data_IF_543592049499
#
_entry.id   IF_543592049499
#
_cell.length_a   1.000
_cell.length_b   1.000
_cell.length_c   1.000
_cell.angle_alpha   90.00
_cell.angle_beta   90.00
_cell.angle_gamma   90.00
#
_symmetry.space_group_name_H-M   'P 1'
#
loop_
_entity.id
_entity.type
_entity.pdbx_description
1 polymer ?
#
# COMPACT_ATOMS: atom_id res chain seq x y z
N UNK A 1 5.03 -29.03 8.62
CA UNK A 1 4.34 -27.42 8.57
C UNK A 1 4.09 -26.71 6.93
N UNK A 2 2.96 -26.67 6.89
CA UNK A 2 2.23 -26.55 5.39
C UNK A 2 3.31 -25.36 5.25
N UNK A 3 3.89 -25.13 4.01
CA UNK A 3 4.71 -24.12 2.97
C UNK A 3 3.68 -23.55 2.25
N UNK A 4 2.62 -23.10 3.43
CA UNK A 4 1.85 -21.82 2.34
C UNK A 4 2.90 -20.87 1.99
N UNK A 5 3.27 -20.56 0.54
CA UNK A 5 4.17 -19.80 0.02
C UNK A 5 3.65 -18.45 0.29
N UNK A 6 4.00 -17.92 1.04
CA UNK A 6 3.70 -16.40 1.48
C UNK A 6 4.30 -15.32 0.47
N UNK A 7 3.26 -15.08 -0.22
CA UNK A 7 3.56 -14.19 -1.26
C UNK A 7 3.81 -12.90 -0.54
N UNK A 8 4.89 -12.33 -0.58
CA UNK A 8 5.42 -11.81 -0.39
C UNK A 8 4.33 -10.75 -0.09
N UNK A 9 4.36 -9.82 1.27
CA UNK A 9 3.27 -8.91 1.12
C UNK A 9 3.20 -7.73 -0.11
N UNK A 10 3.18 -7.55 -0.66
CA UNK A 10 2.81 -6.68 -1.94
C UNK A 10 2.53 -4.82 -1.00
N UNK A 11 3.60 -3.85 -0.21
CA UNK A 11 3.11 -2.83 -0.32
C UNK A 11 3.52 -1.78 -1.36
N UNK A 12 3.54 -2.15 -2.27
CA UNK A 12 4.19 -1.07 -3.23
C UNK A 12 5.35 -0.43 -2.76
N UNK A 13 6.36 -1.13 -1.76
CA UNK A 13 7.29 -0.31 -1.40
C UNK A 13 7.33 0.40 0.01
N UNK A 14 5.73 0.71 0.50
CA UNK A 14 6.15 1.54 1.26
C UNK A 14 5.86 1.74 2.65
N UNK A 15 5.34 -0.22 3.03
CA UNK A 15 5.47 -0.99 4.39
C UNK A 15 6.51 -1.76 4.17
N UNK A 16 7.04 -2.17 5.13
CA UNK A 16 8.05 -2.81 5.51
C UNK A 16 7.59 -4.42 6.76
N UNK A 17 6.00 -3.92 6.51
CA UNK A 17 5.45 -4.80 7.57
C UNK A 17 4.47 -4.85 7.12
N UNK A 18 3.76 -6.15 7.59
CA UNK A 18 2.30 -7.01 7.43
C UNK A 18 2.09 -7.62 8.44
N UNK A 19 0.74 -7.75 8.27
CA UNK A 19 0.38 -9.28 8.84
C UNK A 19 -0.56 -9.51 7.64
N UNK A 20 -0.81 -11.14 8.28
CA UNK A 20 -1.49 -12.35 7.44
C UNK A 20 -3.32 -11.68 8.17
N UNK A 21 -4.35 -11.83 7.50
CA UNK A 21 -5.59 -11.82 7.37
C UNK A 21 -6.42 -13.07 6.90
N UNK A 22 -6.73 -14.05 7.46
CA UNK A 22 -7.01 -14.94 7.02
C UNK A 22 -8.86 -15.01 6.22
N UNK A 23 -9.74 -13.86 6.72
CA UNK A 23 -10.66 -13.74 6.25
C UNK A 23 -10.58 -13.33 4.74
N UNK A 24 -9.36 -12.27 4.37
CA UNK A 24 -9.40 -11.31 3.14
C UNK A 24 -8.95 -12.47 2.18
N UNK A 25 -8.08 -13.96 2.79
CA UNK A 25 -7.32 -14.84 2.09
C UNK A 25 -8.33 -16.07 1.85
N UNK A 26 -9.18 -16.38 2.45
CA UNK A 26 -10.58 -16.90 2.08
C UNK A 26 -11.46 -15.61 0.72
N UNK A 27 -11.50 -14.43 0.63
CA UNK A 27 -12.43 -13.66 -0.01
C UNK A 27 -11.69 -13.47 -1.07
N UNK A 28 -10.17 -13.53 -1.45
CA UNK A 28 -9.60 -13.38 -2.27
C UNK A 28 -9.80 -15.08 -3.17
N UNK A 29 -10.05 -15.90 -3.00
CA UNK A 29 -10.03 -17.44 -3.72
C UNK A 29 -8.73 -18.08 -3.18
N UNK A 30 -8.37 -17.78 -1.75
CA UNK A 30 -7.10 -18.08 -1.54
C UNK A 30 -5.46 -17.49 -2.36
N UNK A 31 -5.93 -16.36 -2.79
CA UNK A 31 -4.83 -15.86 -3.02
C UNK A 31 -3.76 -14.84 -2.35
N UNK A 32 -4.14 -13.85 -1.73
CA UNK A 32 -3.52 -13.42 -1.14
C UNK A 32 -4.63 -12.60 0.28
N UNK A 33 -3.74 -13.22 1.50
CA UNK A 33 -4.37 -12.24 2.90
C UNK A 33 -3.53 -11.19 3.11
N UNK A 34 -2.25 -11.22 2.70
CA UNK A 34 -1.64 -9.66 3.84
C UNK A 34 -2.35 -8.38 3.30
N UNK A 35 -1.91 -7.75 4.44
CA UNK A 35 -2.52 -6.30 4.96
C UNK A 35 -1.50 -5.96 5.43
N UNK A 36 -0.59 -4.32 4.79
CA UNK A 36 0.12 -3.72 4.98
C UNK A 36 -0.03 -2.73 6.07
N UNK A 37 0.98 -2.71 7.02
CA UNK A 37 1.00 -1.94 8.39
C UNK A 37 1.68 -0.86 8.25
N UNK A 38 1.61 0.27 8.80
CA UNK A 38 2.19 2.25 9.06
C UNK A 38 2.87 2.06 7.29
N UNK A 39 1.97 2.27 6.63
CA UNK A 39 2.12 2.49 5.00
C UNK A 39 3.30 4.15 5.51
N UNK A 40 3.81 4.08 4.21
CA UNK A 40 5.17 5.15 4.17
C UNK A 40 4.49 6.01 3.14
N UNK A 41 5.13 7.62 3.03
CA UNK A 41 5.47 8.15 1.76
C UNK A 41 3.54 8.36 1.69
N UNK A 42 3.02 8.94 2.61
CA UNK A 42 1.75 9.50 2.63
C UNK A 42 0.78 8.43 1.59
N UNK A 43 0.99 7.02 1.70
CA UNK A 43 0.00 6.41 1.10
C UNK A 43 -0.71 5.83 1.84
N UNK A 44 -2.13 5.30 1.58
CA UNK A 44 -2.73 4.36 2.49
C UNK A 44 -3.17 3.34 1.92
N UNK A 45 -4.42 2.40 2.98
CA UNK A 45 -4.48 1.25 2.22
C UNK A 45 -4.27 0.22 1.98
N UNK A 46 -4.96 -1.38 1.93
CA UNK A 46 -4.24 -2.73 1.84
C UNK A 46 -2.68 -2.95 1.70
N UNK A 47 -2.68 -2.69 0.24
CA UNK A 47 -1.26 -2.25 -0.26
C UNK A 47 -0.77 -1.00 -0.51
N UNK A 48 -1.36 -0.08 0.21
CA UNK A 48 -0.11 0.91 0.06
C UNK A 48 -0.75 1.94 -0.94
N UNK A 49 -1.94 1.44 -1.47
CA UNK A 49 -1.87 1.84 -3.15
C UNK A 49 -2.72 2.93 -3.73
N UNK A 50 -3.34 3.82 -2.74
CA UNK A 50 -3.65 4.61 -2.42
C UNK A 50 -3.35 6.38 -1.89
N UNK A 51 -3.07 7.45 -1.92
CA UNK A 51 -3.28 8.62 -0.94
C UNK A 51 -3.13 8.68 -0.35
N UNK A 52 -3.27 8.71 1.36
CA UNK A 52 -4.12 8.93 2.18
C UNK A 52 -5.06 10.76 2.10
N UNK A 53 -5.91 10.92 3.06
CA UNK A 53 -6.25 12.23 3.05
C UNK A 53 -5.89 13.35 3.11
N UNK A 54 -6.16 14.20 2.04
CA UNK A 54 -5.95 15.51 1.95
C UNK A 54 -4.58 15.34 1.30
N UNK A 55 -3.85 14.34 0.49
CA UNK A 55 -2.81 13.75 -0.50
C UNK A 55 -3.49 13.65 -1.70
N UNK A 56 -2.90 13.88 -2.66
CA UNK A 56 -3.53 13.29 -4.20
C UNK A 56 -2.40 12.56 -4.87
N UNK A 57 -2.79 11.94 -6.13
CA UNK A 57 -1.77 10.93 -6.47
C UNK A 57 -0.64 12.01 -7.71
N UNK A 58 0.21 11.77 -8.28
CA UNK A 58 1.36 12.30 -8.73
C UNK A 58 1.00 11.58 -9.95
N UNK A 59 0.56 11.60 -11.43
CA UNK A 59 0.65 11.00 -12.57
C UNK A 59 1.88 10.73 -12.74
N UNK A 60 3.05 11.59 -12.82
CA UNK A 60 4.18 11.52 -13.07
C UNK A 60 4.99 10.84 -12.69
N UNK A 61 4.83 9.97 -11.35
CA UNK A 61 5.81 9.32 -10.56
C UNK A 61 4.47 7.78 -10.57
N UNK A 62 5.22 6.23 -10.81
CA UNK A 62 4.72 5.14 -10.54
C UNK A 62 4.21 5.17 -9.04
N UNK A 63 3.37 4.42 -8.89
CA UNK A 63 2.76 4.17 -7.05
C UNK A 63 3.64 4.06 -6.07
N UNK A 64 4.85 2.71 -6.84
CA UNK A 64 6.15 2.29 -5.82
C UNK A 64 6.89 3.67 -5.38
N UNK A 65 6.84 4.95 -5.79
CA UNK A 65 7.98 6.01 -5.91
C UNK A 65 7.49 6.83 -4.59
N UNK A 66 8.54 7.22 -3.79
CA UNK A 66 8.42 7.74 -2.26
C UNK A 66 7.87 9.07 -2.53
N UNK A 67 7.30 9.79 -3.43
CA UNK A 67 6.55 10.83 -3.52
C UNK A 67 5.50 10.90 -4.53
N UNK A 68 5.01 9.57 -4.61
CA UNK A 68 3.71 9.23 -5.54
C UNK A 68 2.45 9.78 -5.29
N UNK A 69 2.75 9.97 -3.62
CA UNK A 69 1.46 11.13 -3.49
C UNK A 69 2.06 12.33 -2.77
N UNK A 70 1.39 13.79 -3.51
CA UNK A 70 1.73 14.78 -2.50
C UNK A 70 1.04 15.39 -1.80
N UNK A 71 0.55 16.95 -1.21
CA UNK A 71 0.12 17.66 -0.86
C UNK A 71 -0.97 18.53 -1.52
N UNK A 72 -2.01 18.66 -1.14
CA UNK A 72 -2.53 20.10 -2.03
C UNK A 72 -1.87 20.44 -1.48
N UNK A 73 -1.46 21.30 -0.53
CA UNK A 73 -1.28 22.04 -0.46
C UNK A 73 0.84 22.79 -1.24
N UNK A 74 0.99 21.95 -1.51
CA UNK A 74 2.36 21.55 -2.47
C UNK A 74 1.99 22.30 -3.66
N UNK A 75 0.91 22.35 -4.12
CA UNK A 75 0.08 23.06 -5.43
C UNK A 75 0.02 24.51 -5.14
N UNK A 76 -0.59 25.17 -4.37
CA UNK A 76 -0.61 26.58 -4.25
C UNK A 76 0.52 27.54 -4.01
N UNK A 77 1.52 26.56 -4.09
CA UNK A 77 3.20 27.34 -3.20
C UNK A 77 4.01 26.73 -5.03
N UNK A 78 3.25 25.94 -5.31
CA UNK A 78 4.44 26.14 -6.63
C UNK A 78 4.44 26.99 -8.05
#
# INVERSE_FOLDING_TARGET
MIFIRSTECNCNGHARRCRFNMELYKLSGRASGGVCLKCRHYTAGRHCHYCREGYYRDPTKPITHKKACKREYELFTA
#
